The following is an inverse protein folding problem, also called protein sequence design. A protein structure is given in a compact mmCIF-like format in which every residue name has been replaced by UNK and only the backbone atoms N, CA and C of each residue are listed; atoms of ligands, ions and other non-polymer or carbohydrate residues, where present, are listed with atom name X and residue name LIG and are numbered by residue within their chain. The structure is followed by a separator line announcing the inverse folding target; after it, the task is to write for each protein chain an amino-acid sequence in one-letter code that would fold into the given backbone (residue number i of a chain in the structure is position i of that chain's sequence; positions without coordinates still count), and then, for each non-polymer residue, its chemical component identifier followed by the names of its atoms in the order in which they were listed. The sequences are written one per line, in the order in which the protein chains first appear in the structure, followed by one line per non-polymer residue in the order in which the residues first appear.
data_IF_713905358266
#
_entry.id   IF_713905358266
#
_cell.length_a   1.000
_cell.length_b   1.000
_cell.length_c   1.000
_cell.angle_alpha   90.00
_cell.angle_beta   90.00
_cell.angle_gamma   90.00
#
_symmetry.space_group_name_H-M   'P 1'
#
loop_
_entity.id
_entity.type
_entity.pdbx_description
1 polymer ?
#
# COMPACT_ATOMS: atom_id res chain seq x y z
N UNK A 1 -14.81 -3.59 -40.83
CA UNK A 1 -14.87 -5.20 -39.91
C UNK A 1 -13.39 -5.72 -39.55
N UNK A 2 -12.61 -5.57 -39.99
CA UNK A 2 -11.25 -6.75 -39.70
C UNK A 2 -10.51 -6.03 -38.80
N UNK A 3 -10.70 -4.90 -39.05
CA UNK A 3 -10.31 -3.53 -38.04
C UNK A 3 -10.92 -3.09 -36.81
N UNK A 4 -12.30 -3.31 -36.67
CA UNK A 4 -13.56 -3.34 -35.55
C UNK A 4 -13.09 -4.40 -35.00
N UNK A 5 -12.43 -5.30 -35.51
CA UNK A 5 -12.70 -6.87 -34.53
C UNK A 5 -11.09 -6.73 -33.37
N UNK A 6 -10.51 -6.61 -34.16
CA UNK A 6 -8.26 -6.06 -33.71
C UNK A 6 -8.97 -5.23 -32.60
N UNK A 7 -9.53 -3.91 -32.86
CA UNK A 7 -9.70 -2.88 -31.95
C UNK A 7 -10.88 -3.25 -31.06
N UNK A 8 -11.76 -4.37 -30.77
CA UNK A 8 -12.80 -4.77 -29.90
C UNK A 8 -11.37 -5.88 -29.11
N UNK A 9 -10.88 -6.65 -29.54
CA UNK A 9 -9.90 -7.69 -29.26
C UNK A 9 -8.98 -7.01 -28.19
N UNK A 10 -7.99 -5.80 -28.80
CA UNK A 10 -7.35 -4.94 -28.29
C UNK A 10 -7.80 -4.31 -26.83
N UNK A 11 -8.89 -3.59 -27.06
CA UNK A 11 -9.50 -3.38 -25.35
C UNK A 11 -10.12 -4.40 -25.19
N UNK A 12 -10.53 -5.56 -25.20
CA UNK A 12 -11.11 -6.64 -24.07
C UNK A 12 -9.76 -7.37 -23.54
N UNK A 13 -8.50 -7.37 -24.29
CA UNK A 13 -7.34 -7.80 -23.21
C UNK A 13 -7.06 -7.12 -22.38
N UNK A 14 -6.41 -5.27 -22.85
CA UNK A 14 -6.55 -4.42 -21.88
C UNK A 14 -7.26 -3.91 -20.94
N UNK A 15 -8.56 -4.20 -20.64
CA UNK A 15 -9.34 -4.56 -19.66
C UNK A 15 -9.21 -5.69 -18.81
N UNK A 16 -8.65 -6.98 -19.54
CA UNK A 16 -8.46 -8.15 -18.62
C UNK A 16 -6.98 -7.97 -18.29
N UNK A 17 -5.91 -7.27 -18.87
CA UNK A 17 -4.66 -6.82 -17.71
C UNK A 17 -4.88 -5.76 -16.96
N UNK A 18 -5.99 -4.72 -17.08
CA UNK A 18 -5.67 -4.00 -16.03
C UNK A 18 -6.66 -4.56 -14.77
N UNK A 19 -7.66 -5.25 -15.05
CA UNK A 19 -7.99 -6.29 -13.82
C UNK A 19 -7.53 -7.21 -13.18
N UNK A 20 -5.96 -7.73 -13.91
CA UNK A 20 -4.81 -8.29 -12.63
C UNK A 20 -4.21 -7.86 -11.81
N UNK A 21 -4.76 -8.54 -10.99
CA UNK A 21 -3.83 -7.59 -9.78
C UNK A 21 -2.83 -8.78 -8.77
N UNK A 22 -2.17 -8.03 -8.22
CA UNK A 22 -1.01 -9.05 -7.36
C UNK A 22 -1.21 -8.19 -6.25
N UNK A 23 -1.27 -8.63 -4.99
CA UNK A 23 -0.89 -8.71 -3.57
C UNK A 23 0.26 -9.61 -2.95
N UNK A 24 1.31 -8.40 -2.45
CA UNK A 24 2.27 -8.95 -1.58
C UNK A 24 2.77 -8.57 -0.36
N UNK A 25 2.38 -9.76 0.85
CA UNK A 25 2.71 -9.42 2.28
C UNK A 25 3.90 -8.74 2.17
N UNK A 26 4.10 -7.73 3.26
CA UNK A 26 5.61 -7.63 3.67
C UNK A 26 6.04 -7.56 5.47
N UNK A 27 7.36 -8.47 5.74
CA UNK A 27 7.64 -7.96 6.75
C UNK A 27 8.11 -9.35 7.05
N UNK A 28 9.66 -9.53 8.00
CA UNK A 28 10.28 -10.98 8.22
C UNK A 28 9.32 -11.01 9.33
N UNK A 29 8.53 -10.98 10.19
CA UNK A 29 7.71 -11.74 10.89
C UNK A 29 6.56 -12.08 10.11
N UNK A 30 6.03 -12.20 9.30
CA UNK A 30 5.09 -12.91 8.19
C UNK A 30 6.04 -13.96 7.81
N UNK A 31 7.15 -13.59 7.05
CA UNK A 31 8.22 -14.72 6.68
C UNK A 31 8.46 -15.67 7.88
N UNK A 32 8.81 -15.44 8.98
CA UNK A 32 9.10 -16.06 10.24
C UNK A 32 7.77 -17.34 10.59
N UNK A 33 6.71 -16.83 9.98
CA UNK A 33 5.68 -17.27 10.53
C UNK A 33 5.15 -17.06 12.00
N UNK A 34 5.78 -16.07 12.50
CA UNK A 34 5.68 -15.34 13.63
C UNK A 34 4.55 -14.50 13.70
N UNK A 35 3.55 -14.29 13.05
CA UNK A 35 2.36 -13.73 12.57
C UNK A 35 1.46 -14.09 11.45
N UNK A 36 0.01 -13.99 11.75
CA UNK A 36 -0.84 -14.29 10.31
C UNK A 36 -0.92 -13.36 9.57
N UNK A 37 -0.67 -13.46 8.34
CA UNK A 37 -1.09 -12.53 7.33
C UNK A 37 -2.66 -12.26 7.26
N UNK A 38 -3.05 -11.68 7.49
CA UNK A 38 -4.88 -10.82 7.73
C UNK A 38 -4.82 -10.16 6.44
N UNK A 39 -4.05 -9.32 6.30
CA UNK A 39 -4.13 -8.37 5.32
C UNK A 39 -4.24 -8.92 3.59
N UNK A 40 -3.73 -9.88 3.33
CA UNK A 40 -3.86 -10.68 1.49
C UNK A 40 -5.25 -11.06 1.43
N UNK A 41 -5.51 -12.36 2.63
CA UNK A 41 -6.89 -12.73 2.40
C UNK A 41 -8.04 -11.49 2.07
N UNK A 42 -7.81 -10.13 3.25
CA UNK A 42 -8.62 -9.64 2.90
C UNK A 42 -8.79 -8.28 1.18
N UNK A 43 -7.85 -8.07 1.29
CA UNK A 43 -7.54 -7.35 -0.48
C UNK A 43 -7.73 -8.38 -1.62
N UNK A 44 -7.90 -9.82 -1.12
CA UNK A 44 -8.05 -10.34 -2.42
C UNK A 44 -9.16 -10.31 -2.21
N UNK A 45 -10.21 -10.65 -1.46
CA UNK A 45 -11.83 -10.54 -1.50
C UNK A 45 -11.92 -9.48 -1.88
N UNK A 46 -12.02 -8.37 -1.16
CA UNK A 46 -12.26 -6.78 -1.47
C UNK A 46 -12.36 -7.07 -2.99
N UNK A 47 -11.04 -7.22 -3.67
CA UNK A 47 -10.24 -6.65 -5.21
C UNK A 47 -11.37 -7.81 -5.89
N UNK A 48 -11.78 -8.84 -5.71
CA UNK A 48 -12.08 -10.20 -6.14
C UNK A 48 -13.65 -9.64 -6.72
N UNK A 49 -14.30 -9.28 -5.18
CA UNK A 49 -15.69 -8.51 -5.58
C UNK A 49 -16.28 -7.56 -6.27
N UNK A 50 -15.20 -7.30 -6.85
CA UNK A 50 -14.95 -6.42 -7.86
C UNK A 50 -14.15 -6.45 -9.17
N UNK A 51 -13.94 -7.48 -9.77
CA UNK A 51 -14.24 -8.40 -10.94
C UNK A 51 -12.55 -8.12 -11.21
N UNK A 52 -11.74 -8.22 -9.83
CA UNK A 52 -9.80 -8.28 -10.16
C UNK A 52 -9.87 -10.29 -10.03
N UNK A 53 -8.99 -10.37 -10.78
CA UNK A 53 -8.17 -11.43 -10.70
C UNK A 53 -6.86 -11.37 -10.04
N UNK A 54 -7.28 -11.75 -8.35
CA UNK A 54 -5.98 -11.63 -7.61
C UNK A 54 -5.37 -12.73 -7.09
N UNK A 55 -4.16 -12.30 -7.58
CA UNK A 55 -3.09 -13.50 -7.16
C UNK A 55 -2.14 -12.78 -5.60
N UNK A 56 -1.96 -14.00 -5.30
CA UNK A 56 -0.90 -13.54 -3.92
C UNK A 56 0.23 -13.84 -4.62
N UNK A 57 1.21 -12.89 -4.00
CA UNK A 57 2.54 -12.34 -4.26
C UNK A 57 3.33 -13.43 -2.64
N UNK A 58 4.64 -13.49 -3.19
CA UNK A 58 5.43 -14.12 -2.32
C UNK A 58 6.04 -13.22 -1.22
N UNK A 59 5.73 -13.53 0.34
CA UNK A 59 5.98 -12.57 1.21
C UNK A 59 7.72 -11.13 0.93
N UNK A 60 7.46 -10.22 0.82
CA UNK A 60 8.59 -9.65 0.48
C UNK A 60 9.38 -9.51 1.82
N UNK A 61 10.80 -9.66 1.46
CA UNK A 61 11.61 -8.95 2.77
C UNK A 61 11.55 -7.71 3.06
N UNK A 62 12.25 -7.20 4.31
CA UNK A 62 12.64 -6.16 4.63
C UNK A 62 13.50 -5.39 4.17
N UNK A 63 13.83 -5.56 2.85
CA UNK A 63 14.74 -4.54 2.15
C UNK A 63 14.46 -4.11 0.72
N UNK A 64 14.50 -3.11 0.26
CA UNK A 64 14.76 -2.59 -0.84
C UNK A 64 14.92 -3.83 -2.66
N UNK A 65 15.78 -4.27 -2.31
CA UNK A 65 16.21 -4.87 -3.45
C UNK A 65 15.18 -6.27 -3.52
N UNK A 66 14.81 -6.85 -2.59
CA UNK A 66 13.84 -7.69 -2.59
C UNK A 66 12.53 -7.30 -3.01
N UNK A 67 11.92 -6.11 -2.76
CA UNK A 67 11.04 -5.25 -3.15
C UNK A 67 11.14 -4.81 -4.49
N UNK A 68 11.86 -4.11 -4.94
CA UNK A 68 12.21 -3.86 -6.31
C UNK A 68 12.25 -5.07 -7.19
N UNK A 69 13.01 -6.62 -7.22
CA UNK A 69 12.75 -7.28 -8.06
C UNK A 69 12.06 -7.81 -7.56
N UNK A 70 10.44 -7.89 -6.78
CA UNK A 70 9.25 -8.46 -7.15
C UNK A 70 7.97 -7.56 -7.54
N UNK A 71 8.68 -6.45 -7.69
CA UNK A 71 7.83 -5.05 -8.37
C UNK A 71 8.04 -5.02 -9.86
N UNK A 72 9.26 -5.30 -10.30
CA UNK A 72 9.69 -5.48 -11.74
C UNK A 72 9.58 -6.47 -12.37
N UNK A 73 9.14 -7.74 -11.39
CA UNK A 73 8.65 -9.05 -11.85
C UNK A 73 7.07 -9.00 -12.00
N UNK A 74 6.13 -8.33 -11.54
CA UNK A 74 5.30 -8.02 -11.74
C UNK A 74 4.46 -7.18 -12.76
N UNK A 75 5.78 -6.01 -12.91
CA UNK A 75 5.16 -5.36 -13.87
C UNK A 75 5.55 -6.13 -15.57
N UNK A 76 6.23 -7.19 -15.28
CA UNK A 76 6.84 -7.67 -16.66
C UNK A 76 5.43 -8.93 -17.01
N UNK A 77 5.38 -9.51 -15.97
CA UNK A 77 4.37 -10.09 -15.97
C UNK A 77 2.94 -9.72 -16.07
N UNK A 78 3.22 -7.79 -16.82
CA UNK A 78 1.88 -7.54 -16.70
C UNK A 78 0.35 -7.52 -15.98
N UNK A 79 0.72 -6.93 -14.59
CA UNK A 79 -0.24 -6.94 -13.24
C UNK A 79 -0.73 -5.52 -13.36
N UNK A 80 -1.94 -5.62 -13.44
CA UNK A 80 -2.28 -3.98 -13.78
C UNK A 80 -2.20 -3.13 -12.41
N UNK A 81 -2.28 -3.82 -11.45
CA UNK A 81 -2.87 -3.85 -9.70
C UNK A 81 -1.72 -4.21 -9.37
N UNK A 82 -0.81 -3.77 -8.19
CA UNK A 82 0.23 -4.27 -7.69
C UNK A 82 0.28 -3.54 -6.41
N UNK A 83 0.19 -4.53 -5.23
CA UNK A 83 -0.17 -3.51 -4.07
C UNK A 83 0.59 -4.25 -2.77
N UNK A 84 1.23 -3.55 -1.82
CA UNK A 84 2.08 -3.96 -1.09
C UNK A 84 1.56 -3.98 0.48
N UNK A 85 1.75 -4.59 1.06
CA UNK A 85 0.83 -4.41 2.40
C UNK A 85 2.39 -4.61 3.39
N UNK A 86 2.39 -3.67 4.41
CA UNK A 86 3.56 -3.62 5.21
C UNK A 86 4.77 -2.85 4.42
N UNK A 87 5.88 -2.85 5.25
CA UNK A 87 6.93 -2.34 4.81
C UNK A 87 7.05 -0.43 4.49
N UNK A 88 5.95 0.07 5.47
CA UNK A 88 5.28 1.50 5.66
C UNK A 88 5.20 1.78 7.57
N UNK A 89 5.89 1.98 7.54
CA UNK A 89 5.57 2.45 9.32
C UNK A 89 6.63 2.93 10.06
N UNK A 90 6.50 2.82 11.39
CA UNK A 90 7.38 3.76 12.02
C UNK A 90 8.88 2.84 12.22
N UNK A 91 9.32 1.71 11.60
CA UNK A 91 10.66 1.25 11.42
C UNK A 91 11.06 2.55 10.47
N UNK A 92 12.73 2.11 10.79
CA UNK A 92 13.56 3.26 10.56
C UNK A 92 13.93 3.31 8.46
N UNK A 93 13.33 2.41 8.11
CA UNK A 93 13.18 2.50 5.97
C UNK A 93 11.46 2.26 5.87
N UNK A 94 11.13 2.86 4.98
CA UNK A 94 10.04 2.54 4.36
C UNK A 94 9.92 2.00 2.59
N UNK A 95 10.60 0.60 2.74
CA UNK A 95 10.98 -0.29 1.87
C UNK A 95 10.17 -0.26 0.87
N UNK A 96 8.91 -0.37 1.20
CA UNK A 96 7.75 -0.98 0.23
C UNK A 96 7.62 0.82 -0.68
N UNK A 97 7.98 1.61 -0.06
CA UNK A 97 7.19 3.29 -1.27
C UNK A 97 8.59 3.42 -1.46
N UNK A 98 9.64 2.99 -0.65
CA UNK A 98 11.04 3.84 -1.46
C UNK A 98 11.10 2.29 -2.82
N UNK A 99 10.81 1.12 -2.70
CA UNK A 99 10.56 0.25 -4.07
C UNK A 99 10.24 0.88 -5.28
N UNK A 100 8.51 1.32 -4.60
CA UNK A 100 7.44 2.31 -5.74
C UNK A 100 8.32 3.38 -6.31
N UNK A 101 9.26 4.19 -5.55
CA UNK A 101 9.35 4.98 -6.00
C UNK A 101 10.98 4.74 -7.15
N UNK A 102 11.54 3.98 -6.75
CA UNK A 102 12.49 3.32 -7.89
C UNK A 102 11.92 2.96 -9.01
N UNK A 103 10.75 2.58 -8.71
CA UNK A 103 9.87 1.70 -10.23
C UNK A 103 9.13 3.26 -11.09
N UNK A 104 8.89 3.92 -10.11
CA UNK A 104 8.29 5.66 -10.62
C UNK A 104 8.75 6.49 -10.08
N UNK A 105 10.14 7.15 -10.12
CA UNK A 105 10.41 8.31 -10.04
C UNK A 105 10.05 9.88 -9.76
N UNK A 106 8.78 9.87 -10.35
CA UNK A 106 7.49 10.77 -10.49
C UNK A 106 6.59 10.07 -9.02
N UNK A 107 6.84 8.96 -8.40
CA UNK A 107 5.31 8.15 -7.25
C UNK A 107 4.99 9.29 -6.38
N UNK A 108 3.84 9.14 -6.01
CA UNK A 108 2.95 10.21 -5.13
C UNK A 108 3.27 9.59 -3.22
N UNK A 109 4.23 10.21 -2.73
CA UNK A 109 4.26 10.00 -1.40
C UNK A 109 4.00 10.77 -0.51
N UNK A 110 2.42 11.36 -0.05
CA UNK A 110 2.54 12.08 0.89
C UNK A 110 2.54 11.47 2.37
N UNK A 111 2.68 12.45 3.30
CA UNK A 111 2.34 11.79 4.75
C UNK A 111 1.14 11.98 4.88
N UNK A 112 0.87 10.39 5.83
CA UNK A 112 -0.18 10.08 6.59
C UNK A 112 0.30 10.63 8.18
N UNK A 113 1.33 10.79 8.53
CA UNK A 113 1.78 11.99 10.12
C UNK A 113 3.33 12.14 9.61
N UNK A 114 3.71 13.14 10.16
CA UNK A 114 4.90 13.72 10.14
C UNK A 114 5.10 13.60 11.61
N UNK A 115 6.77 13.35 12.08
CA UNK A 115 6.99 13.64 13.47
C UNK A 115 8.81 13.32 12.77
N UNK A 116 9.20 13.78 13.59
CA UNK A 116 10.88 14.07 13.58
C UNK A 116 11.69 12.50 14.73
N UNK A 117 12.20 11.49 14.25
CA UNK A 117 12.33 10.33 15.27
C UNK A 117 13.75 9.99 15.08
N UNK A 118 14.82 9.74 15.72
CA UNK A 118 15.99 9.20 15.11
C UNK A 118 16.89 10.66 15.55
N UNK A 119 18.57 10.64 15.03
CA UNK A 119 19.62 11.41 15.81
C UNK A 119 20.29 10.91 14.43
N UNK A 120 21.09 12.00 14.00
CA UNK A 120 21.88 12.22 12.56
C UNK A 120 21.62 11.46 11.65
N UNK A 121 22.21 10.07 11.09
CA UNK A 121 21.91 10.07 9.87
C UNK A 121 20.39 8.85 9.50
N UNK A 122 20.13 8.68 10.75
CA UNK A 122 18.93 7.91 10.88
C UNK A 122 18.02 8.81 11.42
N UNK A 123 17.22 9.37 10.74
CA UNK A 123 16.00 10.68 11.05
C UNK A 123 14.76 10.20 9.90
N UNK A 124 14.08 9.78 10.85
CA UNK A 124 12.32 9.45 10.02
C UNK A 124 11.62 10.68 10.61
N UNK A 125 11.15 11.06 9.41
CA UNK A 125 10.45 12.18 8.75
C UNK A 125 8.70 12.09 9.27
N UNK A 126 8.13 10.78 9.18
CA UNK A 126 7.00 10.34 9.05
C UNK A 126 6.83 8.98 8.97
N UNK A 127 5.21 8.79 8.57
CA UNK A 127 5.14 7.43 7.78
C UNK A 127 4.42 8.02 6.48
N UNK A 128 4.73 7.28 5.32
CA UNK A 128 4.26 7.92 4.28
C UNK A 128 3.55 6.16 3.40
N UNK A 129 2.91 6.79 2.54
CA UNK A 129 2.25 5.71 1.71
C UNK A 129 2.80 5.75 0.51
N UNK A 130 2.71 5.05 -0.60
CA UNK A 130 3.70 5.17 -2.01
C UNK A 130 2.65 4.84 -3.49
N UNK A 131 2.31 5.88 -4.12
CA UNK A 131 1.34 5.20 -5.37
C UNK A 131 2.08 5.34 -6.83
N UNK A 132 2.70 4.73 -7.57
CA UNK A 132 3.51 4.67 -9.10
C UNK A 132 2.33 3.96 -9.85
N UNK A 133 2.68 4.87 -11.06
CA UNK A 133 2.61 4.17 -12.03
C UNK A 133 3.67 4.30 -12.95
N UNK A 134 3.86 2.81 -13.54
CA UNK A 134 4.44 2.51 -14.88
C UNK A 134 3.79 2.00 -16.25
N UNK A 135 3.85 2.38 -17.03
CA UNK A 135 2.95 1.95 -18.41
C UNK A 135 1.37 1.90 -17.98
N UNK A 136 0.91 0.57 -18.05
CA UNK A 136 -0.87 0.72 -17.84
C UNK A 136 -0.81 0.36 -16.17
N UNK A 137 0.41 -0.30 -15.43
CA UNK A 137 0.37 -0.66 -13.98
C UNK A 137 0.31 0.04 -13.09
N UNK A 138 -0.04 0.36 -12.36
CA UNK A 138 -0.39 0.62 -10.83
C UNK A 138 0.17 -0.02 -9.67
N UNK A 139 0.88 1.08 -9.17
CA UNK A 139 1.40 0.49 -8.01
C UNK A 139 1.11 0.92 -6.64
N UNK A 140 0.45 0.46 -5.77
CA UNK A 140 0.18 0.91 -4.23
C UNK A 140 1.05 0.25 -2.76
N UNK A 141 1.55 1.12 -2.37
CA UNK A 141 2.05 0.37 -1.12
C UNK A 141 1.50 0.72 0.34
N UNK A 142 0.74 -0.09 0.82
CA UNK A 142 -0.03 0.33 1.89
C UNK A 142 0.65 -0.49 3.34
N UNK A 143 0.13 0.58 4.41
CA UNK A 143 0.23 -0.03 5.96
C UNK A 143 -0.19 -1.43 6.44
N UNK A 144 1.21 -2.18 7.37
CA UNK A 144 1.12 -3.25 7.46
C UNK A 144 -0.04 -3.62 8.61
N UNK A 145 -0.08 -2.59 9.39
CA UNK A 145 -1.62 -2.81 10.29
C UNK A 145 -2.65 -3.04 9.70
N UNK A 146 -3.75 -4.37 10.22
CA UNK A 146 -4.40 -4.52 9.57
C UNK A 146 -5.82 -3.43 9.45
N UNK A 147 -6.53 -2.96 10.86
CA UNK A 147 -7.09 -1.95 10.51
C UNK A 147 -6.73 -0.66 9.76
N UNK A 148 -5.77 -0.57 9.40
CA UNK A 148 -5.19 0.72 8.34
C UNK A 148 -5.47 0.25 7.31
N UNK A 149 -5.14 -1.31 7.08
CA UNK A 149 -5.91 -1.73 5.31
C UNK A 149 -6.89 -2.36 5.23
N UNK A 150 -7.79 -2.06 6.42
CA UNK A 150 -9.34 -1.87 5.98
C UNK A 150 -9.70 -0.70 6.22
N UNK A 151 -9.49 0.29 6.71
CA UNK A 151 -9.23 1.74 6.39
C UNK A 151 -9.31 2.20 5.03
N UNK A 152 -8.11 1.70 4.73
CA UNK A 152 -7.35 2.37 3.36
C UNK A 152 -8.09 1.18 1.99
N UNK A 153 -9.33 0.17 2.37
CA UNK A 153 -9.28 -0.58 0.92
C UNK A 153 -10.45 0.33 0.27
N UNK A 154 -11.67 0.87 1.03
CA UNK A 154 -12.88 1.71 0.25
C UNK A 154 -11.96 2.74 -0.15
N UNK A 155 -11.44 3.41 -0.12
CA UNK A 155 -11.29 4.44 -0.61
C UNK A 155 -9.68 4.06 -2.02
N UNK A 156 -8.95 3.04 -1.91
CA UNK A 156 -7.90 2.63 -3.03
C UNK A 156 -9.20 1.87 -3.87
N UNK A 157 -10.14 0.54 -3.71
CA UNK A 157 -11.91 0.67 -4.43
C UNK A 157 -11.83 1.56 -5.38
N UNK A 158 -12.41 2.76 -4.57
CA UNK A 158 -13.14 3.69 -5.30
C UNK A 158 -12.04 4.88 -6.25
N UNK A 159 -11.23 4.77 -5.68
CA UNK A 159 -10.00 5.51 -6.84
C UNK A 159 -9.95 4.85 -8.01
N UNK A 160 -9.83 2.85 -7.87
CA UNK A 160 -9.97 2.19 -8.98
C UNK A 160 -11.12 2.29 -10.07
N UNK A 161 -12.17 2.35 -9.35
CA UNK A 161 -13.14 2.42 -10.30
C UNK A 161 -13.84 4.10 -11.09
N UNK A 162 -13.34 4.68 -10.09
CA UNK A 162 -13.06 6.23 -10.71
C UNK A 162 -12.24 6.16 -11.08
N UNK A 163 -10.99 5.85 -11.98
CA UNK A 163 -9.87 6.08 -11.88
C UNK A 163 -9.49 7.05 -11.57
N UNK A 164 -8.94 7.51 -10.87
CA UNK A 164 -8.24 8.53 -10.50
C UNK A 164 -6.96 8.65 -10.82
N UNK A 165 -6.15 9.89 -11.39
CA UNK A 165 -4.47 9.72 -10.98
C UNK A 165 -4.08 9.12 -9.56
N UNK A 166 -2.41 9.23 -9.99
CA UNK A 166 -1.83 8.47 -8.58
C UNK A 166 -1.49 9.60 -7.58
N UNK A 167 -1.70 10.90 -7.88
CA UNK A 167 -1.86 12.06 -6.95
C UNK A 167 -2.89 11.88 -5.75
N UNK A 168 -4.15 12.34 -6.72
CA UNK A 168 -5.55 11.80 -6.32
C UNK A 168 -5.47 10.69 -5.59
N UNK A 169 -5.23 9.63 -5.73
CA UNK A 169 -5.50 8.16 -4.53
C UNK A 169 -4.37 8.39 -3.88
N UNK A 170 -3.16 8.73 -4.04
CA UNK A 170 -2.26 8.81 -2.76
C UNK A 170 -2.58 10.08 -1.43
N UNK A 171 -3.14 10.95 -2.11
CA UNK A 171 -3.50 12.17 -1.01
C UNK A 171 -4.54 11.75 -0.36
N UNK A 172 -5.87 11.71 -0.75
CA UNK A 172 -7.01 10.55 -0.73
C UNK A 172 -7.22 9.64 0.43
N UNK A 173 -5.76 8.38 0.19
CA UNK A 173 -5.27 7.45 0.84
C UNK A 173 -4.91 8.28 2.56
N UNK A 174 -3.88 9.12 2.34
CA UNK A 174 -2.82 9.49 3.35
C UNK A 174 -4.06 10.56 3.99
N UNK A 175 -5.10 10.80 3.59
CA UNK A 175 -5.91 11.54 4.17
C UNK A 175 -7.05 10.87 5.15
N UNK A 176 -7.49 9.49 4.55
CA UNK A 176 -8.09 8.66 5.48
C UNK A 176 -7.53 8.05 6.07
N UNK A 177 -6.25 7.71 6.22
CA UNK A 177 -5.52 7.04 6.93
C UNK A 177 -5.05 8.48 8.45
N UNK A 178 -4.40 9.43 8.34
CA UNK A 178 -4.18 10.32 8.74
C UNK A 178 -5.50 10.78 9.53
N UNK A 179 -6.80 10.28 9.58
CA UNK A 179 -8.00 10.75 9.87
C UNK A 179 -8.34 9.72 11.35
N UNK A 180 -8.03 8.20 10.42
CA UNK A 180 -8.13 6.84 11.59
C UNK A 180 -7.18 7.20 13.02
N UNK A 181 -5.55 7.55 12.71
CA UNK A 181 -4.38 8.22 13.45
C UNK A 181 -5.21 9.37 14.24
N UNK A 182 -5.14 10.36 14.28
CA UNK A 182 -6.39 11.46 15.21
C UNK A 182 -7.26 11.00 15.84
N UNK A 183 -8.37 10.26 15.40
CA UNK A 183 -9.25 9.16 16.63
C UNK A 183 -8.86 8.72 17.27
N UNK A 184 -7.57 7.91 16.91
CA UNK A 184 -6.95 7.11 18.08
C UNK A 184 -6.22 7.44 19.20
N UNK A 185 -5.71 8.62 18.64
CA UNK A 185 -4.68 10.10 19.61
C UNK A 185 -6.15 10.73 20.48
N UNK A 186 -7.32 10.67 19.89
CA UNK A 186 -8.51 11.42 21.09
C UNK A 186 -9.10 10.39 21.59
N UNK A 187 -8.96 9.21 21.59
CA UNK A 187 -9.47 8.00 22.38
C UNK A 187 -8.89 7.54 23.57
N UNK A 188 -7.82 8.38 23.79
CA UNK A 188 -6.99 7.92 25.50
C UNK A 188 -7.03 8.70 26.36
N UNK A 189 -7.92 8.30 27.29
CA UNK A 189 -7.72 9.75 28.65
C UNK A 189 -6.55 9.31 29.09
N UNK A 190 -5.91 10.46 29.20
CA UNK A 190 -4.71 10.79 30.25
C UNK A 190 -4.86 9.75 31.66
N UNK A 191 -4.44 9.10 31.82
CA UNK A 191 -4.46 8.53 33.23
C UNK A 191 -3.39 9.30 33.93
N UNK A 192 -3.74 10.97 34.46
CA UNK A 192 -2.84 11.21 35.38
C UNK A 192 -2.93 10.50 36.53
N UNK A 193 -2.27 9.39 36.69
CA UNK A 193 -2.03 9.24 38.24
C UNK A 193 -1.19 10.42 38.91
N UNK A 194 -2.35 10.56 39.68
CA UNK A 194 -1.92 11.41 40.91
C UNK A 194 -1.56 10.58 42.06
N UNK A 195 -0.43 10.63 42.36
CA UNK A 195 1.08 9.81 43.21
C UNK A 195 0.03 10.52 44.04
N UNK A 196 -0.85 9.80 45.46
CA UNK A 196 -0.88 10.01 46.83
C UNK A 196 0.03 10.25 47.79
N UNK A 197 0.80 11.30 47.78
CA UNK A 197 1.70 11.96 48.84
C UNK A 197 1.15 11.50 50.26
N UNK A 198 1.18 10.36 50.90
CA UNK A 198 0.97 10.63 52.63
C UNK A 198 2.40 10.34 52.96
N UNK A 199 2.50 11.36 54.00
CA UNK A 199 3.01 11.63 55.40
C UNK A 199 3.52 10.46 55.76
#
# INVERSE_FOLDING_TARGET
AVLDRVSNMTREIQEKVSRRAIVFPTGFELKQGMIQDTNTPFLKHELEERGYYVTVGEVMEDNVEDVVEKLDDALSQGFGLIVTTGGVGAEDKDHSVEGVCRMDPTAATPYIVKFQQGTGRHVKDGVRIGVGVVGPSRMVALPGPHDEVMCAAPVLLRGLEENWDKETLADRLAAALADKWRRKGMGQPHHHNRGQEKG
#
